data_IF_517101419100
#
_entry.id   IF_517101419100
#
_cell.length_a   1.000
_cell.length_b   1.000
_cell.length_c   1.000
_cell.angle_alpha   90.00
_cell.angle_beta   90.00
_cell.angle_gamma   90.00
#
_symmetry.space_group_name_H-M   'P 1'
#
loop_
_entity.id
_entity.type
_entity.pdbx_description
1 polymer ?
#
# COMPACT_ATOMS: atom_id res chain seq x y z
N UNK A 1 7.44 57.96 -34.51
CA UNK A 1 7.49 56.91 -33.17
C UNK A 1 6.83 55.28 -33.28
N UNK A 2 7.59 54.43 -33.63
CA UNK A 2 7.03 53.09 -33.89
C UNK A 2 7.58 52.28 -32.29
N UNK A 3 6.03 52.23 -32.03
CA UNK A 3 5.56 51.65 -30.95
C UNK A 3 6.20 49.86 -31.03
N UNK A 4 6.97 49.39 -30.32
CA UNK A 4 7.56 47.99 -30.39
C UNK A 4 6.65 47.47 -29.74
N UNK A 5 5.92 46.11 -30.23
CA UNK A 5 4.80 45.16 -29.09
C UNK A 5 5.47 44.43 -29.27
N UNK A 6 6.20 44.01 -27.88
CA UNK A 6 6.85 42.91 -27.60
C UNK A 6 5.83 41.91 -26.89
N UNK A 7 6.12 40.76 -28.03
CA UNK A 7 5.03 39.36 -27.67
C UNK A 7 5.93 38.64 -26.84
N UNK A 8 5.72 38.91 -25.17
CA UNK A 8 5.78 38.37 -24.21
C UNK A 8 5.41 36.55 -24.28
N UNK A 9 6.33 35.95 -25.24
CA UNK A 9 5.64 34.52 -24.98
C UNK A 9 5.59 33.77 -24.17
N UNK A 10 4.33 33.82 -22.98
CA UNK A 10 4.83 32.86 -21.47
C UNK A 10 4.44 31.58 -21.73
N UNK A 11 6.37 30.38 -21.77
CA UNK A 11 6.08 29.62 -21.83
C UNK A 11 5.79 29.45 -20.36
N UNK A 12 4.33 28.46 -20.43
CA UNK A 12 4.10 27.82 -19.28
C UNK A 12 4.95 26.68 -19.22
N UNK A 13 5.88 26.09 -18.46
CA UNK A 13 6.04 24.87 -18.51
C UNK A 13 5.63 24.31 -17.49
N UNK A 14 4.26 23.26 -17.80
CA UNK A 14 4.35 22.48 -17.03
C UNK A 14 5.06 21.69 -16.69
N UNK A 15 5.83 21.57 -15.15
CA UNK A 15 6.17 20.97 -14.48
C UNK A 15 5.40 19.77 -14.44
N UNK A 16 5.50 18.55 -14.68
CA UNK A 16 5.34 17.28 -14.63
C UNK A 16 5.41 17.21 -13.19
N UNK A 17 4.62 17.87 -12.08
CA UNK A 17 5.23 17.11 -10.88
C UNK A 17 4.66 15.69 -10.98
N UNK A 18 5.53 14.53 -11.40
CA UNK A 18 5.87 13.42 -10.89
C UNK A 18 5.51 13.56 -9.37
N UNK A 19 4.27 13.41 -9.02
CA UNK A 19 3.74 12.78 -7.32
C UNK A 19 4.58 11.45 -7.20
N UNK A 20 5.36 11.27 -6.45
CA UNK A 20 5.82 10.17 -6.31
C UNK A 20 4.81 9.08 -5.69
N UNK A 21 4.24 7.94 -6.48
CA UNK A 21 3.43 6.94 -6.25
C UNK A 21 4.30 6.00 -4.93
N UNK A 22 3.28 6.15 -4.20
CA UNK A 22 3.87 5.35 -2.92
C UNK A 22 3.00 3.87 -2.75
N UNK A 23 3.01 2.78 -3.07
CA UNK A 23 2.08 1.85 -3.17
C UNK A 23 0.87 1.62 -4.00
N UNK A 24 -0.54 0.60 -2.90
CA UNK A 24 -1.41 1.35 -4.11
C UNK A 24 -2.04 2.68 -4.52
N UNK A 25 -2.38 3.11 -5.36
CA UNK A 25 -2.72 4.16 -5.61
C UNK A 25 -4.10 4.32 -4.49
N UNK A 26 -4.70 5.51 -4.21
CA UNK A 26 -5.13 6.33 -3.52
C UNK A 26 -6.92 5.54 -3.80
N UNK A 27 -7.26 5.21 -4.69
CA UNK A 27 -8.50 4.51 -4.73
C UNK A 27 -8.60 3.13 -4.24
N UNK A 28 -7.35 2.48 -4.44
CA UNK A 28 -7.15 1.34 -4.33
C UNK A 28 -6.56 0.55 -2.89
N UNK A 29 -6.43 1.49 -1.94
CA UNK A 29 -6.00 2.07 -0.81
C UNK A 29 -7.47 2.54 0.25
N UNK A 30 -8.44 2.83 -0.52
CA UNK A 30 -9.56 3.29 0.13
C UNK A 30 -10.46 2.34 -0.22
N UNK A 31 -10.52 1.52 -1.45
CA UNK A 31 -11.07 0.27 -0.89
C UNK A 31 -10.63 -0.97 -0.07
N UNK A 32 -9.84 -0.88 -0.19
CA UNK A 32 -8.96 -1.49 0.87
C UNK A 32 -9.40 -1.25 2.40
N UNK A 33 -9.72 -0.10 2.60
CA UNK A 33 -9.91 0.69 3.95
C UNK A 33 -11.46 0.28 3.96
N UNK A 34 -11.84 -0.10 2.85
CA UNK A 34 -14.04 0.41 2.74
C UNK A 34 -13.87 -1.44 3.25
N UNK A 35 -13.55 -2.08 2.10
CA UNK A 35 -13.66 -3.43 2.61
C UNK A 35 -13.73 -3.95 4.15
N UNK A 36 -12.09 -3.43 4.99
CA UNK A 36 -12.07 -3.52 5.80
C UNK A 36 -13.14 -3.21 7.13
N UNK A 37 -13.56 -1.28 6.82
CA UNK A 37 -14.86 -1.26 7.70
C UNK A 37 -15.99 -2.28 7.54
N UNK A 38 -16.45 -2.42 6.23
CA UNK A 38 -17.28 -3.57 6.64
C UNK A 38 -17.20 -4.91 7.14
N UNK A 39 -16.01 -5.50 7.06
CA UNK A 39 -15.84 -6.93 7.85
C UNK A 39 -15.34 -6.72 9.55
N UNK A 40 -15.34 -5.32 9.97
CA UNK A 40 -15.34 -5.27 11.68
C UNK A 40 -16.63 -5.51 12.24
N UNK A 41 -16.05 -6.32 13.38
CA UNK A 41 -16.84 -6.59 14.49
C UNK A 41 -17.14 -5.02 15.13
N UNK A 42 -18.86 -5.18 15.62
CA UNK A 42 -18.98 -4.27 16.48
C UNK A 42 -17.92 -3.47 17.41
N UNK A 43 -17.42 -4.41 18.29
CA UNK A 43 -16.53 -3.99 19.16
C UNK A 43 -15.51 -3.33 18.78
N UNK A 44 -15.08 -3.89 17.38
CA UNK A 44 -13.44 -3.53 16.58
C UNK A 44 -14.28 -1.80 16.34
N UNK A 45 -15.16 -1.95 15.04
CA UNK A 45 -15.63 -0.52 14.82
C UNK A 45 -15.48 0.41 15.85
N UNK A 46 -16.26 -0.11 17.19
CA UNK A 46 -16.50 1.06 18.37
C UNK A 46 -15.07 1.91 18.24
N UNK A 47 -14.11 1.25 19.20
CA UNK A 47 -12.67 1.37 18.72
C UNK A 47 -12.13 2.38 18.08
N UNK A 48 -12.14 1.70 16.65
CA UNK A 48 -11.59 2.52 15.33
C UNK A 48 -12.05 3.83 15.01
N UNK A 49 -13.67 3.52 15.48
CA UNK A 49 -14.11 5.46 15.65
C UNK A 49 -13.89 6.03 16.52
N UNK A 50 -13.21 5.55 17.56
CA UNK A 50 -12.84 6.52 19.08
C UNK A 50 -11.55 6.91 18.73
N UNK A 51 -10.29 6.15 17.88
CA UNK A 51 -9.05 6.02 17.92
C UNK A 51 -9.19 6.92 16.59
N UNK A 52 -9.54 7.08 15.76
CA UNK A 52 -9.65 7.75 14.48
C UNK A 52 -10.29 9.30 14.61
N UNK A 53 -11.16 9.58 16.25
CA UNK A 53 -11.56 10.74 16.06
C UNK A 53 -12.60 10.65 15.42
N UNK A 54 -13.77 9.96 14.89
CA UNK A 54 -14.84 9.90 13.75
C UNK A 54 -15.15 10.34 12.80
N UNK A 55 -13.30 10.19 12.14
CA UNK A 55 -13.17 9.49 11.09
C UNK A 55 -13.08 7.99 10.29
N UNK A 56 -12.99 8.07 9.43
CA UNK A 56 -12.97 6.38 8.73
C UNK A 56 -11.98 6.16 8.22
N UNK A 57 -11.60 4.87 8.36
CA UNK A 57 -10.52 4.36 7.83
C UNK A 57 -10.22 4.65 6.13
N UNK A 58 -11.20 5.07 5.49
CA UNK A 58 -11.03 5.50 4.33
C UNK A 58 -10.45 6.88 4.24
N UNK A 59 -10.97 7.68 4.97
CA UNK A 59 -10.26 8.91 5.16
C UNK A 59 -8.49 8.66 5.16
N UNK A 60 -7.83 8.17 6.36
CA UNK A 60 -6.59 8.23 6.45
C UNK A 60 -5.95 7.12 5.49
N UNK A 61 -6.72 6.11 4.37
CA UNK A 61 -6.17 5.03 4.22
C UNK A 61 -4.58 5.48 2.92
N UNK A 62 -4.56 6.96 2.26
CA UNK A 62 -3.78 7.51 1.87
C UNK A 62 -2.60 8.23 2.54
N UNK A 63 -3.50 8.46 3.53
CA UNK A 63 -2.53 9.44 4.57
C UNK A 63 -0.54 9.47 5.04
N UNK A 64 -0.30 8.55 4.99
CA UNK A 64 0.89 8.31 4.90
C UNK A 64 2.17 8.78 3.58
N UNK A 65 0.97 8.71 2.31
CA UNK A 65 1.66 8.99 0.93
C UNK A 65 1.87 10.99 1.21
N UNK A 66 0.87 10.83 1.54
CA UNK A 66 0.96 12.57 2.07
C UNK A 66 1.55 13.41 2.51
N UNK A 67 1.38 12.34 4.00
CA UNK A 67 1.78 13.45 5.25
C UNK A 67 2.39 12.59 6.00
N UNK A 68 3.44 12.29 5.38
CA UNK A 68 4.70 11.18 6.04
C UNK A 68 5.69 12.10 7.09
N UNK A 69 5.89 13.16 6.48
CA UNK A 69 6.35 14.33 7.24
C UNK A 69 6.04 15.06 9.07
N UNK A 70 4.61 14.77 8.72
CA UNK A 70 4.17 15.21 9.89
C UNK A 70 3.54 14.25 10.04
N UNK A 71 3.61 12.89 10.58
CA UNK A 71 3.56 11.35 11.05
C UNK A 71 4.53 11.18 12.59
N UNK A 72 4.05 11.22 13.52
CA UNK A 72 4.86 11.57 15.16
C UNK A 72 5.00 10.26 15.63
N UNK A 73 5.27 8.98 14.39
CA UNK A 73 5.58 7.98 15.13
C UNK A 73 7.06 8.05 15.46
N UNK A 74 7.49 8.17 16.83
CA UNK A 74 9.29 7.78 16.96
C UNK A 74 9.04 6.75 17.55
N UNK A 75 10.94 6.05 17.46
CA UNK A 75 11.26 5.08 18.60
C UNK A 75 12.02 6.06 19.37
N UNK A 76 12.56 4.59 20.44
CA UNK A 76 13.23 5.73 21.91
C UNK A 76 14.57 4.60 21.56
N UNK A 77 15.47 5.26 21.55
CA UNK A 77 17.13 4.69 21.61
C UNK A 77 17.83 5.08 22.58
N UNK A 78 18.54 4.03 23.87
CA UNK A 78 18.59 4.95 24.56
C UNK A 78 18.28 5.90 25.43
N UNK A 79 17.02 6.38 25.71
CA UNK A 79 16.61 7.34 26.21
C UNK A 79 16.56 8.48 25.33
N UNK A 80 17.00 8.65 23.70
CA UNK A 80 16.39 9.44 22.81
C UNK A 80 15.76 9.26 21.54
N UNK A 81 15.08 10.40 21.74
CA UNK A 81 13.69 9.63 20.72
C UNK A 81 14.29 10.14 19.40
N UNK A 82 13.72 9.79 18.08
CA UNK A 82 13.93 9.93 16.65
C UNK A 82 13.03 9.80 16.12
N UNK A 83 12.61 10.73 15.15
CA UNK A 83 11.59 10.37 14.22
C UNK A 83 11.79 9.60 13.12
N UNK A 84 11.14 8.76 13.07
CA UNK A 84 10.72 6.96 11.98
C UNK A 84 10.60 7.61 10.61
N UNK A 85 11.58 7.30 9.71
CA UNK A 85 11.09 7.02 8.08
C UNK A 85 10.18 5.82 8.44
N UNK A 86 9.27 5.73 7.86
CA UNK A 86 8.46 4.34 7.57
C UNK A 86 8.42 3.70 6.09
N UNK A 87 8.71 2.75 6.00
CA UNK A 87 9.07 1.71 4.75
C UNK A 87 7.85 1.66 4.15
N UNK A 88 7.46 1.53 3.00
CA UNK A 88 6.04 1.05 2.64
C UNK A 88 6.24 -0.16 2.11
N UNK A 89 7.65 -0.62 2.19
CA UNK A 89 8.20 -2.05 1.12
C UNK A 89 8.87 -3.40 2.17
N UNK A 90 8.94 -4.49 2.29
CA UNK A 90 9.58 -5.23 2.70
C UNK A 90 10.23 -6.18 1.99
N UNK A 91 11.52 -6.56 2.22
CA UNK A 91 12.28 -7.67 2.10
C UNK A 91 12.20 -8.88 1.94
N UNK A 92 12.13 -9.71 0.76
CA UNK A 92 13.09 -11.03 0.95
C UNK A 92 14.35 -11.27 1.18
N UNK A 93 14.61 -12.30 1.52
CA UNK A 93 16.35 -12.78 1.26
C UNK A 93 16.15 -13.74 0.27
N UNK A 94 17.56 -14.07 0.18
CA UNK A 94 18.09 -14.76 -1.39
C UNK A 94 17.42 -16.23 -1.93
N UNK A 95 16.44 -16.22 -0.67
CA UNK A 95 15.75 -17.67 -1.08
C UNK A 95 13.84 -17.51 -0.77
N UNK A 96 14.08 -15.90 -1.14
CA UNK A 96 12.60 -15.80 -1.22
C UNK A 96 11.63 -15.75 0.21
N UNK A 97 12.87 -15.74 0.60
CA UNK A 97 11.81 -15.73 2.61
C UNK A 97 11.70 -14.46 2.76
N UNK A 98 10.76 -14.07 3.29
CA UNK A 98 10.19 -13.43 4.50
C UNK A 98 11.16 -13.02 5.58
N UNK A 99 11.53 -12.45 6.05
CA UNK A 99 12.26 -12.27 7.50
C UNK A 99 12.44 -11.28 8.49
N UNK A 100 12.28 -10.93 9.43
CA UNK A 100 12.04 -9.62 10.16
C UNK A 100 13.33 -8.78 10.28
N UNK A 101 13.72 -7.92 10.13
CA UNK A 101 14.80 -6.69 10.38
C UNK A 101 14.87 -5.46 11.15
N UNK A 102 14.51 -5.79 12.24
CA UNK A 102 14.83 -4.76 13.10
C UNK A 102 14.19 -3.15 13.04
N UNK A 103 13.01 -3.42 12.71
CA UNK A 103 12.30 -1.64 12.59
C UNK A 103 12.38 -1.47 11.15
N UNK A 104 12.97 -2.21 10.84
CA UNK A 104 13.37 -1.29 9.04
C UNK A 104 12.55 -1.74 7.79
N UNK A 105 11.44 -2.73 8.10
CA UNK A 105 10.20 -2.95 7.20
C UNK A 105 9.31 -2.34 6.66
N UNK A 106 8.22 -2.28 6.15
CA UNK A 106 6.84 -2.55 6.70
C UNK A 106 5.85 -3.32 7.63
N UNK A 107 6.64 -4.40 7.34
CA UNK A 107 6.07 -5.79 8.67
C UNK A 107 6.40 -5.59 9.73
N UNK A 108 7.86 -5.16 9.96
CA UNK A 108 8.00 -4.51 11.43
C UNK A 108 7.19 -3.65 12.07
N UNK A 109 6.99 -2.44 11.40
CA UNK A 109 6.60 -1.68 11.56
C UNK A 109 4.60 -1.63 12.00
N UNK A 110 4.07 -2.71 11.08
CA UNK A 110 2.87 -2.73 11.38
C UNK A 110 2.95 -3.49 12.54
N UNK A 111 3.55 -4.76 12.95
CA UNK A 111 3.76 -5.84 14.32
C UNK A 111 3.59 -4.50 15.62
N UNK A 112 5.04 -3.21 15.38
CA UNK A 112 5.00 -2.81 17.05
C UNK A 112 3.65 -1.31 16.60
N UNK A 113 2.92 -1.27 15.65
CA UNK A 113 2.02 -0.63 16.02
C UNK A 113 0.84 -1.38 16.14
N UNK A 114 0.36 -2.51 15.98
CA UNK A 114 -0.12 -3.29 16.47
C UNK A 114 0.06 -3.48 17.96
N UNK A 115 1.10 -3.54 18.59
CA UNK A 115 1.84 -3.53 19.85
C UNK A 115 0.99 -2.73 20.89
N UNK A 116 1.72 -1.43 20.29
CA UNK A 116 1.30 -0.12 21.30
C UNK A 116 0.00 -0.42 20.95
N UNK A 117 -0.83 -0.40 20.23
CA UNK A 117 -2.42 -0.65 19.83
C UNK A 117 -3.28 -1.80 20.87
N UNK A 118 -2.26 -2.45 21.41
CA UNK A 118 -2.50 -3.68 22.62
C UNK A 118 -2.93 -2.72 24.10
N UNK A 119 -2.32 -1.93 24.05
CA UNK A 119 -2.75 -1.05 25.50
C UNK A 119 -3.18 0.46 24.81
N UNK A 120 -3.99 0.50 23.42
CA UNK A 120 -4.13 2.34 23.19
C UNK A 120 -4.89 3.00 24.17
N UNK A 121 -5.28 2.37 25.14
CA UNK A 121 -6.57 3.33 26.07
C UNK A 121 -5.42 4.37 27.23
N UNK A 122 -4.22 3.94 27.21
CA UNK A 122 -2.52 4.05 27.75
C UNK A 122 -1.70 4.82 26.99
N UNK A 123 -2.32 4.65 25.98
CA UNK A 123 -1.17 5.48 24.42
C UNK A 123 -1.61 6.87 24.81
N UNK A 124 -0.71 7.57 23.97
CA UNK A 124 -0.29 9.06 24.09
C UNK A 124 -1.30 8.84 22.52
N UNK A 125 -2.15 10.00 22.78
CA UNK A 125 -3.36 9.82 21.74
C UNK A 125 -3.16 10.20 20.21
N UNK A 126 -1.64 10.70 20.00
CA UNK A 126 -1.02 11.04 18.39
C UNK A 126 -0.12 10.16 18.29
N UNK A 127 0.22 9.52 19.19
CA UNK A 127 0.87 8.20 18.94
C UNK A 127 0.10 6.81 18.60
N UNK A 128 -1.09 6.59 19.39
CA UNK A 128 -2.62 5.95 18.86
C UNK A 128 -2.92 5.96 17.50
N UNK A 129 -2.92 7.42 17.24
CA UNK A 129 -3.59 7.62 15.67
C UNK A 129 -3.10 7.40 14.68
N UNK A 130 -1.25 7.84 14.87
CA UNK A 130 -0.30 7.25 14.31
C UNK A 130 -0.13 6.04 13.85
N UNK A 131 -0.55 5.16 14.65
CA UNK A 131 -0.03 3.97 14.35
C UNK A 131 -1.53 3.28 14.00
N UNK A 132 -2.08 3.68 14.38
CA UNK A 132 -3.55 3.29 13.51
C UNK A 132 -3.27 3.68 12.05
N UNK A 133 -2.78 4.73 11.86
CA UNK A 133 -2.37 5.55 10.28
C UNK A 133 -1.96 4.82 9.44
N UNK A 134 -0.71 4.17 10.35
CA UNK A 134 0.48 3.23 9.72
C UNK A 134 -0.55 1.75 9.70
N UNK A 135 -1.10 1.68 10.38
CA UNK A 135 -1.36 -0.20 10.33
C UNK A 135 -2.95 0.08 9.18
N UNK A 136 -3.26 0.89 8.57
CA UNK A 136 -4.57 1.50 7.57
C UNK A 136 -3.79 1.41 6.20
N UNK A 137 -2.65 1.88 6.51
CA UNK A 137 -1.73 2.29 4.85
C UNK A 137 -0.86 1.39 4.64
N UNK A 138 -0.44 1.02 5.37
CA UNK A 138 0.95 -0.19 5.30
C UNK A 138 0.25 -1.84 5.02
N UNK A 139 -0.49 -1.90 5.45
CA UNK A 139 -1.03 -3.33 4.89
C UNK A 139 -1.86 -3.50 4.14
N UNK A 140 -2.53 -1.90 3.25
CA UNK A 140 -2.38 -1.96 1.98
C UNK A 140 -1.10 -2.24 1.51
N UNK A 141 -0.14 -1.61 1.53
CA UNK A 141 1.08 -1.69 0.89
C UNK A 141 1.69 -3.06 0.62
N UNK A 142 1.78 -3.70 2.03
CA UNK A 142 2.36 -4.75 1.61
C UNK A 142 1.84 -5.87 1.03
N UNK A 143 0.25 -5.91 0.64
CA UNK A 143 -0.42 -6.41 -0.47
C UNK A 143 0.01 -5.92 -1.96
N UNK A 144 0.80 -5.04 -1.85
CA UNK A 144 1.45 -4.69 -3.60
C UNK A 144 2.51 -5.29 -3.86
N UNK A 145 2.47 -6.23 -4.86
CA UNK A 145 3.64 -6.57 -5.62
C UNK A 145 4.47 -5.92 -5.63
N UNK A 146 4.36 -4.71 -6.05
CA UNK A 146 5.28 -3.46 -6.09
C UNK A 146 6.27 -2.69 -4.79
N UNK A 147 5.65 -3.45 -3.85
CA UNK A 147 6.52 -3.14 -2.34
C UNK A 147 7.07 -4.63 -2.18
N UNK A 148 7.38 -5.36 -2.39
CA UNK A 148 8.02 -6.18 -2.11
C UNK A 148 9.73 -6.09 -2.72
N UNK A 149 10.21 -6.56 -2.21
CA UNK A 149 12.05 -6.14 -2.68
C UNK A 149 12.37 -7.40 -2.45
N UNK A 150 12.97 -8.06 -4.11
CA UNK A 150 13.65 -8.69 -4.20
C UNK A 150 15.64 -8.49 -4.08
N UNK A 151 15.89 -9.33 -3.50
CA UNK A 151 17.86 -9.29 -4.08
C UNK A 151 17.67 -9.02 -5.18
N UNK A 152 18.79 -8.14 -5.95
CA UNK A 152 19.18 -8.03 -7.15
C UNK A 152 19.41 -9.27 -8.01
N UNK A 153 18.78 -9.12 -9.18
CA UNK A 153 19.34 -10.24 -10.27
C UNK A 153 18.22 -11.76 -9.98
N UNK A 154 17.39 -11.67 -9.00
CA UNK A 154 16.79 -13.14 -8.36
C UNK A 154 15.21 -13.30 -9.11
N UNK A 155 14.57 -12.25 -9.53
CA UNK A 155 13.63 -12.68 -10.30
C UNK A 155 13.72 -11.93 -11.41
N UNK A 156 14.41 -11.77 -12.09
CA UNK A 156 14.81 -11.41 -13.31
C UNK A 156 15.25 -10.15 -13.47
N UNK A 157 16.16 -10.16 -14.48
CA UNK A 157 17.16 -8.22 -13.98
C UNK A 157 16.37 -7.31 -14.16
N UNK A 158 16.60 -6.74 -12.66
CA UNK A 158 15.75 -5.56 -12.61
C UNK A 158 14.53 -5.39 -11.52
N UNK A 159 14.29 -6.07 -11.05
CA UNK A 159 13.25 -6.57 -9.96
C UNK A 159 13.20 -5.60 -8.70
N UNK A 160 14.05 -5.35 -8.70
CA UNK A 160 13.98 -4.11 -7.30
C UNK A 160 13.32 -2.96 -7.42
N UNK A 161 11.67 -3.12 -6.35
CA UNK A 161 10.73 -2.53 -6.07
C UNK A 161 10.38 -1.92 -7.79
N UNK A 162 10.17 -3.03 -8.69
CA UNK A 162 9.78 -1.86 -9.94
C UNK A 162 10.20 -0.94 -10.52
N UNK A 163 11.08 -0.07 -9.86
CA UNK A 163 11.45 1.15 -10.60
C UNK A 163 12.61 1.10 -11.29
N UNK A 164 11.98 0.69 -12.65
CA UNK A 164 13.02 0.48 -13.89
C UNK A 164 11.57 0.90 -14.79
N UNK A 165 12.00 1.39 -15.85
CA UNK A 165 11.35 2.20 -17.08
C UNK A 165 10.34 1.11 -17.89
N UNK A 166 9.36 1.35 -18.46
CA UNK A 166 8.78 0.73 -19.04
C UNK A 166 7.69 1.60 -19.75
N UNK A 167 7.19 0.85 -20.58
CA UNK A 167 5.71 1.60 -20.93
C UNK A 167 4.46 0.74 -20.84
N UNK A 168 3.39 1.55 -20.92
CA UNK A 168 1.99 1.30 -20.22
C UNK A 168 0.91 1.79 -21.43
N UNK A 169 0.96 1.00 -22.30
CA UNK A 169 0.02 1.30 -23.76
C UNK A 169 0.89 2.67 -24.76
N UNK A 170 2.24 2.14 -24.79
CA UNK A 170 3.01 2.62 -25.47
C UNK A 170 3.64 4.54 -24.96
N UNK A 171 2.95 4.40 -23.51
CA UNK A 171 3.41 5.95 -22.73
C UNK A 171 4.41 5.42 -21.47
N UNK A 172 5.11 5.96 -21.77
CA UNK A 172 6.06 6.21 -20.62
C UNK A 172 5.77 6.15 -19.30
N UNK A 173 6.43 5.05 -18.17
CA UNK A 173 6.31 5.19 -16.93
C UNK A 173 7.06 3.93 -16.33
N UNK A 174 6.95 3.38 -14.92
CA UNK A 174 7.75 2.48 -14.04
C UNK A 174 6.79 1.58 -13.98
N UNK A 175 7.45 0.25 -13.82
CA UNK A 175 6.73 -1.07 -13.66
C UNK A 175 6.47 -0.81 -12.12
N UNK A 176 6.23 -0.37 -11.14
CA UNK A 176 6.44 0.63 -9.88
C UNK A 176 5.26 1.12 -9.77
N UNK A 177 4.94 2.09 -10.85
CA UNK A 177 3.76 2.88 -11.30
C UNK A 177 2.37 1.95 -11.78
N UNK A 178 2.75 0.80 -12.34
CA UNK A 178 1.82 0.29 -13.13
C UNK A 178 0.87 -0.12 -12.23
N UNK A 179 1.91 -1.40 -11.29
CA UNK A 179 1.00 -1.83 -10.15
C UNK A 179 0.42 -0.67 -9.19
N UNK A 180 0.56 0.52 -8.56
CA UNK A 180 0.20 0.92 -7.96
C UNK A 180 -0.74 1.47 -8.38
N UNK A 181 -1.07 1.84 -9.51
CA UNK A 181 -2.31 1.83 -10.05
C UNK A 181 -2.87 1.91 -11.28
N UNK A 182 -1.98 1.90 -12.20
CA UNK A 182 -2.55 1.94 -13.78
C UNK A 182 -2.82 -0.05 -14.24
N UNK A 183 -2.76 -0.66 -13.29
CA UNK A 183 -3.39 -1.62 -13.79
C UNK A 183 -5.12 -2.01 -13.40
N UNK A 184 -5.06 -2.09 -12.09
CA UNK A 184 -6.50 -1.58 -11.76
C UNK A 184 -7.22 -0.45 -12.66
N UNK A 185 -6.65 0.86 -12.65
CA UNK A 185 -7.44 1.53 -13.36
C UNK A 185 -7.88 1.66 -15.00
N UNK A 186 -7.28 0.11 -15.42
CA UNK A 186 -7.65 -0.09 -16.86
C UNK A 186 -8.90 -0.53 -16.79
N UNK A 187 -8.90 -1.82 -15.47
CA UNK A 187 -10.43 -2.95 -15.59
C UNK A 187 -11.00 -2.25 -14.65
N UNK A 188 -11.20 -1.25 -13.99
CA UNK A 188 -12.02 -0.72 -12.82
C UNK A 188 -11.89 0.35 -13.44
N UNK A 189 -12.88 1.90 -14.35
CA UNK A 189 -13.09 2.77 -14.25
C UNK A 189 -13.76 3.49 -13.13
N UNK A 190 -14.33 2.88 -12.48
CA UNK A 190 -15.61 3.02 -11.15
C UNK A 190 -15.12 3.93 -10.72
N UNK A 191 -16.13 4.08 -9.60
CA UNK A 191 -15.72 4.79 -7.98
C UNK A 191 -15.23 3.30 -7.01
N UNK A 192 -14.60 4.48 -5.79
CA UNK A 192 -13.91 2.76 -4.56
C UNK A 192 -15.56 1.98 -4.78
N UNK A 193 -16.63 2.02 -4.40
CA UNK A 193 -17.64 1.20 -4.35
C UNK A 193 -17.59 0.02 -5.64
N UNK A 194 -17.61 0.70 -6.74
CA UNK A 194 -17.51 -0.41 -7.71
C UNK A 194 -16.44 -1.05 -7.42
N UNK A 195 -15.04 -0.43 -7.37
CA UNK A 195 -13.75 -1.89 -7.35
C UNK A 195 -14.40 -2.71 -5.94
N UNK A 196 -15.08 -1.94 -4.76
CA UNK A 196 -15.10 -2.94 -3.66
C UNK A 196 -16.50 -4.04 -3.89
N UNK A 197 -17.29 -3.41 -5.03
CA UNK A 197 -18.11 -4.93 -5.14
C UNK A 197 -17.82 -5.81 -5.68
N UNK A 198 -16.71 -5.38 -6.52
CA UNK A 198 -16.02 -6.33 -7.63
C UNK A 198 -14.83 -7.20 -6.87
N UNK A 199 -14.47 -6.51 -6.08
CA UNK A 199 -13.76 -7.67 -5.13
C UNK A 199 -14.06 -7.75 -3.77
N UNK A 200 -15.00 -7.42 -3.06
CA UNK A 200 -15.72 -7.97 -1.48
C UNK A 200 -16.37 -9.40 -1.81
N UNK A 201 -16.17 -10.63 -2.76
CA UNK A 201 -17.09 -11.66 -3.02
C UNK A 201 -16.62 -12.97 -2.32
N UNK A 202 -15.70 -13.02 -1.23
CA UNK A 202 -15.15 -14.08 -0.05
C UNK A 202 -16.32 -14.86 0.66
N UNK A 203 -16.61 -15.65 0.12
CA UNK A 203 -17.13 -16.73 1.51
C UNK A 203 -16.84 -16.72 2.64
N UNK A 204 -17.89 -16.85 3.64
CA UNK A 204 -17.42 -17.22 5.22
C UNK A 204 -16.04 -18.05 5.27
N UNK A 205 -15.99 -19.69 4.04
CA UNK A 205 -15.02 -20.25 4.64
C UNK A 205 -13.81 -19.19 3.98
N UNK A 206 -13.36 -19.15 2.66
CA UNK A 206 -12.14 -18.33 2.03
C UNK A 206 -11.67 -17.15 3.33
N UNK A 207 -12.83 -16.28 3.41
CA UNK A 207 -12.40 -15.12 4.42
C UNK A 207 -11.40 -15.93 5.63
N UNK A 208 -12.03 -16.57 6.56
CA UNK A 208 -10.97 -17.54 7.00
C UNK A 208 -9.90 -18.49 6.69
N UNK A 209 -9.75 -18.66 5.18
CA UNK A 209 -8.37 -19.58 4.43
C UNK A 209 -7.51 -17.88 4.59
N UNK A 210 -8.17 -16.57 4.05
CA UNK A 210 -7.29 -15.61 3.47
C UNK A 210 -6.71 -14.93 4.65
N UNK A 211 -7.66 -14.97 5.97
CA UNK A 211 -7.48 -14.59 7.36
C UNK A 211 -6.20 -15.50 8.35
N UNK A 212 -6.15 -16.51 7.79
CA UNK A 212 -5.00 -17.63 8.55
C UNK A 212 -3.62 -16.96 8.61
N UNK A 213 -2.85 -17.44 9.80
CA UNK A 213 -1.30 -16.84 9.37
C UNK A 213 -1.18 -15.33 10.60
N UNK A 214 -0.38 -14.82 10.32
CA UNK A 214 0.27 -13.54 10.86
C UNK A 214 1.17 -13.24 9.87
N UNK A 215 1.58 -11.25 10.31
CA UNK A 215 1.87 -10.88 9.11
C UNK A 215 3.41 -11.36 8.31
N UNK A 216 4.16 -12.03 9.15
CA UNK A 216 4.92 -12.50 7.84
C UNK A 216 5.04 -13.36 7.56
N UNK A 217 3.42 -14.41 7.55
CA UNK A 217 2.51 -15.80 6.64
C UNK A 217 2.60 -14.83 5.72
N UNK A 218 1.35 -13.86 5.75
CA UNK A 218 0.58 -13.03 4.49
C UNK A 218 1.98 -12.26 3.54
N UNK A 219 2.86 -12.27 4.14
CA UNK A 219 4.05 -11.14 3.62
C UNK A 219 4.82 -12.20 3.10
N UNK A 220 4.86 -13.57 3.03
CA UNK A 220 5.60 -14.47 2.42
C UNK A 220 4.46 -15.20 1.15
N UNK A 221 3.33 -15.11 1.36
CA UNK A 221 2.45 -15.38 0.33
C UNK A 221 2.08 -13.90 -0.74
N UNK A 222 2.53 -12.84 -0.18
CA UNK A 222 2.38 -12.07 -1.52
C UNK A 222 3.96 -11.99 -2.15
N UNK A 223 4.89 -12.00 -1.15
CA UNK A 223 6.18 -12.23 -2.09
C UNK A 223 6.23 -13.67 -2.96
N UNK A 224 5.38 -14.85 -2.93
CA UNK A 224 5.51 -15.85 -3.58
C UNK A 224 4.70 -15.33 -5.14
N UNK A 225 3.64 -14.85 -4.75
CA UNK A 225 2.86 -14.05 -5.68
C UNK A 225 3.21 -13.47 -6.62
N UNK A 226 3.60 -12.87 -5.67
CA UNK A 226 4.90 -11.18 -6.62
C UNK A 226 5.17 -11.97 -7.42
N UNK A 227 6.39 -12.99 -7.56
CA UNK A 227 7.28 -14.08 -8.37
C UNK A 227 6.57 -13.73 -9.70
N UNK A 228 5.26 -14.69 -9.36
CA UNK A 228 4.14 -15.20 -10.57
C UNK A 228 4.30 -13.73 -11.94
N UNK A 229 3.93 -12.59 -11.00
CA UNK A 229 3.40 -11.65 -12.20
C UNK A 229 4.23 -10.45 -12.19
N UNK A 230 5.59 -10.51 -11.79
CA UNK A 230 6.88 -9.70 -12.33
C UNK A 230 7.42 -9.97 -13.45
N UNK A 231 7.30 -11.07 -14.29
CA UNK A 231 8.46 -11.31 -15.25
C UNK A 231 8.31 -10.37 -16.29
N UNK A 232 8.18 -9.00 -16.43
CA UNK A 232 8.34 -8.22 -17.49
C UNK A 232 9.56 -7.23 -17.23
N UNK A 233 10.70 -7.42 -18.51
CA UNK A 233 11.73 -7.11 -18.63
C UNK A 233 11.55 -5.63 -18.29
N UNK A 234 12.83 -4.89 -18.19
CA UNK A 234 12.83 -3.05 -18.13
C UNK A 234 12.77 -2.79 -20.10
N UNK A 235 11.96 -1.28 -20.19
CA UNK A 235 11.91 -1.53 -21.67
C UNK A 235 10.45 -1.63 -22.07
N UNK A 236 9.95 -2.66 -21.53
CA UNK A 236 8.80 -3.79 -22.19
C UNK A 236 7.68 -2.93 -22.71
N UNK A 237 6.59 -3.33 -23.71
CA UNK A 237 5.61 -2.01 -23.56
C UNK A 237 4.43 -3.13 -22.99
N UNK A 238 3.82 -2.71 -21.54
CA UNK A 238 2.85 -3.27 -20.82
C UNK A 238 1.30 -3.19 -21.56
N UNK A 239 1.30 -4.25 -21.89
CA UNK A 239 -0.23 -3.79 -23.23
C UNK A 239 -1.20 -4.53 -22.12
N UNK A 240 -2.26 -4.81 -22.81
CA UNK A 240 -4.20 -5.53 -22.88
C UNK A 240 -3.59 -6.71 -22.44
N UNK A 241 -2.55 -7.57 -22.77
CA UNK A 241 -2.24 -8.70 -22.85
C UNK A 241 -1.92 -9.26 -20.88
N UNK A 242 -0.57 -8.20 -20.80
CA UNK A 242 -0.28 -8.14 -19.32
C UNK A 242 -1.47 -7.89 -18.16
N UNK A 243 -1.45 -6.81 -18.42
CA UNK A 243 -3.13 -6.62 -17.55
C UNK A 243 -4.21 -7.71 -17.35
N UNK A 244 -4.57 -8.26 -18.59
CA UNK A 244 -5.57 -9.74 -18.00
C UNK A 244 -4.99 -10.79 -17.52
N UNK A 245 -3.48 -10.69 -17.94
CA UNK A 245 -3.02 -12.09 -17.10
C UNK A 245 -3.16 -11.37 -15.56
N UNK A 246 -2.79 -10.44 -15.24
CA UNK A 246 -2.75 -10.28 -13.80
C UNK A 246 -3.98 -9.61 -12.83
N UNK A 247 -5.04 -9.33 -13.96
CA UNK A 247 -6.17 -9.08 -12.81
C UNK A 247 -6.64 -9.49 -12.07
N UNK A 248 -6.91 -11.08 -12.61
CA UNK A 248 -7.09 -11.91 -11.02
C UNK A 248 -6.87 -11.79 -10.19
N UNK A 249 -5.22 -11.99 -10.18
CA UNK A 249 -4.14 -11.61 -8.81
C UNK A 249 -4.24 -10.72 -8.43
N UNK A 250 -5.22 -9.42 -9.38
CA UNK A 250 -4.56 -8.24 -8.40
C UNK A 250 -6.16 -7.95 -7.22
N UNK A 251 -6.87 -8.49 -8.74
CA UNK A 251 -8.23 -8.36 -7.47
C UNK A 251 -8.63 -9.38 -6.19
N UNK A 252 -7.61 -10.86 -6.24
CA UNK A 252 -7.41 -11.09 -4.99
C UNK A 252 -6.49 -11.17 -3.70
N UNK A 253 -5.46 -9.91 -4.45
CA UNK A 253 -4.35 -9.29 -3.85
C UNK A 253 -5.59 -8.09 -2.89
N UNK A 254 -5.90 -6.96 -3.38
CA UNK A 254 -6.70 -6.20 -3.07
C UNK A 254 -8.19 -6.69 -1.69
N UNK A 255 -8.37 -7.97 -2.24
CA UNK A 255 -9.52 -9.11 -1.06
C UNK A 255 -8.82 -9.15 -0.15
N UNK A 256 -7.82 -9.78 -0.16
CA UNK A 256 -6.59 -10.22 0.71
C UNK A 256 -6.34 -8.87 1.74
N UNK A 257 -5.97 -7.90 1.23
CA UNK A 257 -5.68 -7.22 1.93
C UNK A 257 -6.58 -6.14 3.17
N UNK A 258 -8.10 -6.17 2.69
CA UNK A 258 -9.08 -5.68 2.95
C UNK A 258 -9.32 -6.56 4.40
N UNK A 259 -9.63 -7.83 3.98
CA UNK A 259 -10.03 -8.84 4.49
C UNK A 259 -9.11 -9.13 6.28
N UNK A 260 -7.74 -8.57 5.52
CA UNK A 260 -6.61 -9.29 6.58
C UNK A 260 -6.40 -7.82 7.35
N UNK A 261 -6.73 -6.28 6.98
CA UNK A 261 -6.90 -5.15 7.84
C UNK A 261 -7.81 -5.80 8.88
N UNK A 262 -8.95 -6.14 8.36
CA UNK A 262 -10.45 -5.81 8.72
C UNK A 262 -9.80 -7.20 10.39
N UNK A 263 -9.27 -8.17 9.65
CA UNK A 263 -8.61 -9.26 10.75
C UNK A 263 -7.93 -8.29 11.76
N UNK A 264 -6.64 -7.82 11.58
CA UNK A 264 -6.22 -7.08 12.54
C UNK A 264 -6.83 -6.31 13.33
N UNK A 265 -7.64 -5.33 12.83
CA UNK A 265 -8.56 -4.58 13.84
C UNK A 265 -9.50 -5.34 14.64
N UNK A 266 -9.44 -6.47 14.50
CA UNK A 266 -10.53 -7.32 14.76
C UNK A 266 -10.00 -7.95 15.88
N UNK A 267 -8.92 -8.94 15.90
CA UNK A 267 -7.53 -9.04 17.13
C UNK A 267 -7.28 -8.06 17.74
N UNK A 268 -7.08 -6.79 17.73
CA UNK A 268 -6.65 -5.70 18.50
C UNK A 268 -8.00 -5.12 19.47
N UNK A 269 -9.34 -5.10 18.71
CA UNK A 269 -10.60 -4.49 19.94
C UNK A 269 -11.67 -5.28 19.56
#
# INVERSE_FOLDING_TARGET
MKQIIRNLIVIVAMAFITIPSFGWGRRVHAAIAQIAEQHLTPSAKKTVDEILEGKTMVYYASWLDYYRAEMQITYTENGVVYPRNIPHSFKVDENCKVFAQDHQEALDIIGECMDLLKDWKNADPKMRLGAMQCIIHLVGDIHCPGHVKFPDGRAGEGLGQGKYDVTFFGKPTTMHTVWDSMVVDHFCHGSVEDLVTMVDRSTKKEIKEIQAGGLYDWGQDIADRAKTVWPVAAGTDVNKEYVHQVSDTTIDLINRAGLRLAKVMNDLF
#
